data_IF_494273700404
#
_entry.id   IF_494273700404
#
_cell.length_a   1.000
_cell.length_b   1.000
_cell.length_c   1.000
_cell.angle_alpha   90.00
_cell.angle_beta   90.00
_cell.angle_gamma   90.00
#
_symmetry.space_group_name_H-M   'P 1'
#
loop_
_entity.id
_entity.type
_entity.pdbx_description
1 polymer ?
#
# COMPACT_ATOMS: atom_id res chain seq x y z
N UNK A 1 -7.24 -15.99 8.91
CA UNK A 1 -8.35 -15.84 8.49
C UNK A 1 -8.41 -15.58 7.22
N UNK A 2 -9.25 -16.43 6.16
CA UNK A 2 -8.96 -16.20 4.75
C UNK A 2 -9.74 -15.02 4.19
N UNK A 3 -10.41 -14.24 4.95
CA UNK A 3 -10.86 -12.87 4.36
C UNK A 3 -9.73 -11.93 4.66
N UNK A 4 -9.21 -11.33 5.79
CA UNK A 4 -7.82 -11.07 5.99
C UNK A 4 -6.76 -11.02 4.88
N UNK A 5 -6.30 -12.58 4.75
CA UNK A 5 -5.37 -12.51 3.43
C UNK A 5 -6.12 -11.92 2.47
N UNK A 6 -7.21 -12.23 1.52
CA UNK A 6 -7.55 -11.91 0.52
C UNK A 6 -7.71 -9.67 0.47
N UNK A 7 -8.38 -9.56 1.67
CA UNK A 7 -8.40 -7.95 1.87
C UNK A 7 -6.70 -7.51 1.79
N UNK A 8 -5.72 -8.30 2.31
CA UNK A 8 -4.40 -7.34 2.09
C UNK A 8 -4.17 -8.02 0.92
N UNK A 9 -3.80 -8.68 -0.03
CA UNK A 9 -3.68 -9.01 -1.05
C UNK A 9 -4.09 -7.82 -2.23
N UNK A 10 -5.59 -7.40 -1.84
CA UNK A 10 -6.38 -6.82 -2.95
C UNK A 10 -5.86 -5.34 -2.39
N UNK A 11 -5.45 -4.87 -1.54
CA UNK A 11 -4.96 -3.53 -0.73
C UNK A 11 -3.62 -3.56 -1.03
N UNK A 12 -2.67 -4.36 -1.01
CA UNK A 12 -1.53 -3.86 -0.64
C UNK A 12 -0.98 -3.86 -2.64
N UNK A 13 -1.78 -4.23 -3.67
CA UNK A 13 -1.95 -4.21 -4.59
C UNK A 13 -2.73 -3.13 -5.42
N UNK A 14 -3.80 -2.48 -4.59
CA UNK A 14 -4.26 -1.24 -5.66
C UNK A 14 -3.59 -0.28 -5.00
N UNK A 15 -3.50 0.46 -3.66
CA UNK A 15 -2.54 0.52 -2.90
C UNK A 15 -0.91 0.99 -3.80
N UNK A 16 -0.47 -0.22 -3.85
CA UNK A 16 0.85 -0.18 -4.84
C UNK A 16 0.32 0.19 -5.98
N UNK A 17 -0.17 0.08 -6.57
CA UNK A 17 -0.96 0.63 -7.74
C UNK A 17 -1.00 2.26 -7.84
N UNK A 18 -1.77 2.90 -7.12
CA UNK A 18 -1.97 3.66 -6.42
C UNK A 18 -0.95 4.69 -6.56
N UNK A 19 0.56 4.35 -5.87
CA UNK A 19 1.73 4.78 -5.71
C UNK A 19 2.50 4.91 -7.00
N UNK A 20 2.23 3.54 -7.93
CA UNK A 20 2.90 3.61 -9.48
C UNK A 20 2.57 4.83 -10.12
N UNK A 21 1.60 4.64 -10.36
CA UNK A 21 0.62 5.62 -11.41
C UNK A 21 0.68 7.00 -11.07
N UNK A 22 0.95 7.38 -9.95
CA UNK A 22 0.96 9.21 -9.35
C UNK A 22 0.91 9.66 -10.14
N UNK A 23 2.52 9.53 -10.48
CA UNK A 23 3.41 10.62 -11.09
C UNK A 23 3.20 10.56 -12.88
N UNK A 24 2.30 9.20 -13.07
CA UNK A 24 2.12 8.80 -14.98
C UNK A 24 1.24 9.68 -15.34
N UNK A 25 1.77 10.14 -16.27
CA UNK A 25 1.22 11.16 -17.38
C UNK A 25 0.36 10.28 -18.04
N UNK A 26 -1.06 11.18 -18.50
CA UNK A 26 -2.44 10.15 -19.34
C UNK A 26 -1.34 10.30 -21.10
N UNK A 27 -1.84 9.02 -21.17
CA UNK A 27 -1.64 8.68 -22.89
C UNK A 27 -2.41 8.96 -24.13
N UNK A 28 -3.72 9.22 -23.86
CA UNK A 28 -4.79 9.51 -24.65
C UNK A 28 -5.30 7.90 -25.04
N UNK A 29 -5.25 6.90 -23.85
CA UNK A 29 -5.82 5.72 -24.01
C UNK A 29 -6.85 5.41 -23.56
N UNK A 30 -7.66 4.52 -23.74
CA UNK A 30 -9.39 4.80 -23.02
C UNK A 30 -9.04 3.86 -21.78
N UNK A 31 -7.67 3.12 -21.07
CA UNK A 31 -7.72 3.07 -19.89
C UNK A 31 -7.06 4.55 -19.31
N UNK A 32 -7.11 5.53 -19.44
CA UNK A 32 -6.81 6.57 -18.67
C UNK A 32 -7.48 6.85 -17.73
N UNK A 33 -8.86 6.93 -17.98
CA UNK A 33 -10.08 6.66 -17.00
C UNK A 33 -9.80 6.19 -16.29
N UNK A 34 -9.29 5.25 -15.79
CA UNK A 34 -9.29 4.23 -14.89
C UNK A 34 -7.49 4.86 -13.69
N UNK A 35 -7.39 5.49 -14.68
CA UNK A 35 -5.82 6.33 -14.15
C UNK A 35 -6.28 7.12 -13.41
N UNK A 36 -6.93 8.14 -13.71
CA UNK A 36 -7.56 9.31 -13.51
C UNK A 36 -8.44 9.03 -12.13
N UNK A 37 -9.09 7.61 -12.01
CA UNK A 37 -9.95 7.86 -10.87
C UNK A 37 -8.88 6.83 -9.84
N UNK A 38 -7.87 6.59 -10.01
CA UNK A 38 -7.23 6.12 -9.09
C UNK A 38 -5.82 7.26 -8.70
N UNK A 39 -5.97 8.39 -8.84
CA UNK A 39 -5.19 9.66 -8.76
C UNK A 39 -6.32 10.51 -7.85
N UNK A 40 -7.78 10.23 -7.92
CA UNK A 40 -8.27 10.77 -7.01
C UNK A 40 -7.89 10.78 -5.38
N UNK A 41 -7.92 12.33 -4.67
CA UNK A 41 -7.08 12.18 -3.34
C UNK A 41 -8.19 11.81 -2.02
N UNK A 42 -9.59 11.34 -2.45
CA UNK A 42 -10.22 10.85 -1.54
C UNK A 42 -10.27 9.38 -2.12
N UNK A 43 -10.36 8.91 -3.10
CA UNK A 43 -10.11 7.26 -3.33
C UNK A 43 -8.49 6.86 -2.78
N UNK A 44 -7.32 7.63 -2.66
CA UNK A 44 -6.20 7.59 -2.43
C UNK A 44 -6.23 7.59 -0.96
N UNK A 45 -7.24 8.69 -0.33
CA UNK A 45 -6.78 8.74 1.40
C UNK A 45 -7.40 7.17 1.84
N UNK A 46 -8.96 6.73 1.26
CA UNK A 46 -9.26 5.40 1.67
C UNK A 46 -8.39 4.38 1.27
N UNK A 47 -7.93 4.15 0.09
CA UNK A 47 -7.13 3.40 0.21
C UNK A 47 -5.53 3.51 1.46
N UNK A 48 -5.34 4.39 1.38
CA UNK A 48 -4.60 4.33 2.64
C UNK A 48 -4.77 4.05 3.60
N UNK A 49 -5.93 4.53 4.17
CA UNK A 49 -6.24 4.09 5.75
C UNK A 49 -6.93 2.27 5.66
N UNK A 50 -7.27 2.15 4.47
CA UNK A 50 -8.27 0.85 4.40
C UNK A 50 -6.58 -0.79 4.22
N UNK A 51 -5.54 0.09 3.65
CA UNK A 51 -4.32 -0.80 3.40
C UNK A 51 -3.78 -0.80 4.92
N UNK A 52 -3.45 0.80 5.07
CA UNK A 52 -2.54 0.71 6.59
C UNK A 52 -3.24 -0.16 7.92
N UNK A 53 -4.93 -0.05 7.95
CA UNK A 53 -5.61 -0.95 8.94
C UNK A 53 -5.22 -2.33 8.75
N UNK A 54 -5.48 -2.75 7.21
CA UNK A 54 -5.50 -4.34 7.48
C UNK A 54 -4.36 -4.90 7.50
N UNK A 55 -3.23 -4.11 7.02
CA UNK A 55 -1.30 -4.43 7.21
C UNK A 55 -1.33 -4.50 8.80
N UNK A 56 -2.11 -3.48 9.47
CA UNK A 56 -2.13 -3.86 11.08
C UNK A 56 -2.84 -4.86 11.94
N UNK A 57 -4.39 -5.23 11.26
CA UNK A 57 -4.94 -6.02 11.28
C UNK A 57 -4.08 -7.60 11.36
N UNK A 58 -3.71 -7.77 9.99
CA UNK A 58 -3.19 -8.93 9.56
C UNK A 58 -1.50 -9.29 10.25
N UNK A 59 -1.05 -8.60 11.02
CA UNK A 59 -0.32 -8.82 11.76
C UNK A 59 -0.48 -9.63 13.27
N UNK A 60 -1.43 -9.01 13.64
CA UNK A 60 -2.44 -9.67 14.75
C UNK A 60 -3.33 -10.60 14.46
N UNK A 61 -3.56 -11.25 13.20
CA UNK A 61 -4.98 -12.00 12.87
C UNK A 61 -3.99 -13.20 11.89
N UNK A 62 -3.27 -13.48 12.23
CA UNK A 62 -2.44 -15.18 11.86
C UNK A 62 -3.33 -15.89 11.53
N UNK A 63 -2.97 -16.28 10.08
CA UNK A 63 -3.68 -17.68 9.18
C UNK A 63 -3.65 -18.82 9.47
N UNK A 64 -2.30 -19.13 10.48
CA UNK A 64 -1.71 -20.45 10.52
C UNK A 64 -1.35 -20.40 11.95
N UNK A 65 -1.75 -21.41 12.98
CA UNK A 65 -1.05 -21.21 14.84
C UNK A 65 -0.18 -21.84 14.41
N UNK A 66 0.67 -22.41 13.89
CA UNK A 66 1.50 -23.13 13.42
C UNK A 66 3.10 -22.37 13.85
N UNK A 67 2.88 -21.07 12.90
CA UNK A 67 3.78 -20.05 12.69
C UNK A 67 3.49 -18.67 13.08
N UNK A 68 2.50 -18.37 13.81
CA UNK A 68 1.90 -17.34 14.27
C UNK A 68 2.46 -15.86 13.66
N UNK A 69 3.56 -15.55 13.31
CA UNK A 69 3.85 -14.10 13.14
C UNK A 69 4.83 -14.01 11.38
N UNK A 70 5.35 -15.20 11.53
CA UNK A 70 6.55 -14.59 9.99
C UNK A 70 5.24 -14.98 8.94
N UNK A 71 4.85 -15.71 8.86
CA UNK A 71 4.09 -16.56 7.41
C UNK A 71 3.42 -14.81 6.96
N UNK A 72 2.87 -14.02 7.70
CA UNK A 72 1.83 -12.64 7.24
C UNK A 72 3.17 -11.33 7.25
N UNK A 73 3.88 -11.71 7.85
CA UNK A 73 4.59 -10.63 7.96
C UNK A 73 4.86 -9.70 6.75
N UNK A 74 5.63 -10.21 5.70
CA UNK A 74 6.03 -9.00 4.50
C UNK A 74 4.72 -8.56 3.76
N UNK A 75 3.34 -9.25 3.73
CA UNK A 75 2.16 -8.22 3.34
C UNK A 75 1.91 -7.48 4.06
N UNK A 76 1.79 -7.85 5.55
CA UNK A 76 1.56 -6.67 6.56
C UNK A 76 2.45 -5.46 6.91
N UNK A 77 3.61 -5.58 6.93
CA UNK A 77 4.43 -4.60 6.52
C UNK A 77 4.55 -3.75 5.44
N UNK A 78 4.36 -4.39 4.18
CA UNK A 78 4.31 -3.17 3.23
C UNK A 78 2.96 -2.78 2.94
N UNK A 79 1.98 -3.35 3.50
CA UNK A 79 0.33 -2.76 3.16
C UNK A 79 0.84 -1.66 4.04
N UNK A 80 1.35 -2.02 5.81
CA UNK A 80 1.28 -0.33 6.45
C UNK A 80 2.32 0.66 5.77
N UNK A 81 3.82 0.19 5.14
CA UNK A 81 4.51 1.29 4.44
C UNK A 81 3.11 2.01 3.57
N UNK A 82 2.85 1.11 2.67
CA UNK A 82 1.99 1.74 1.18
C UNK A 82 0.93 2.56 2.20
N UNK A 83 0.12 2.05 2.79
CA UNK A 83 -0.98 2.86 3.19
C UNK A 83 -0.30 4.09 3.95
N UNK A 84 0.58 4.18 5.00
CA UNK A 84 1.11 5.60 5.27
C UNK A 84 1.62 6.36 4.41
N UNK A 85 2.50 5.98 3.76
CA UNK A 85 3.07 6.73 1.89
C UNK A 85 1.89 7.30 1.88
N UNK A 86 0.60 6.67 1.41
CA UNK A 86 -0.68 7.50 0.62
C UNK A 86 -1.05 8.31 1.91
N UNK A 87 -1.32 8.07 2.73
CA UNK A 87 -1.52 9.04 4.06
C UNK A 87 -0.52 9.98 3.90
N UNK A 88 0.62 10.20 3.81
CA UNK A 88 1.58 11.06 3.94
C UNK A 88 1.26 11.73 2.89
N UNK A 89 1.19 11.15 1.37
CA UNK A 89 0.87 12.27 0.35
C UNK A 89 -0.37 12.86 0.26
N UNK A 90 -1.25 12.29 1.18
CA UNK A 90 -2.47 13.35 1.24
C UNK A 90 -2.35 14.20 2.21
N UNK A 91 -1.83 14.08 3.40
CA UNK A 91 -1.31 15.37 4.23
C UNK A 91 -0.75 16.10 3.64
N UNK A 92 0.36 15.88 3.51
CA UNK A 92 1.27 16.92 1.82
C UNK A 92 0.95 17.88 1.20
N UNK A 93 0.01 17.35 0.46
CA UNK A 93 -1.03 17.85 -0.66
C UNK A 93 -1.84 18.72 0.13
N UNK A 94 -2.61 18.62 1.80
CA UNK A 94 -3.23 19.42 2.07
C UNK A 94 -3.43 20.90 3.21
N UNK A 95 -1.34 20.37 3.59
CA UNK A 95 -1.04 20.69 4.59
C UNK A 95 -0.10 22.09 4.00
N UNK A 96 -0.07 23.44 4.39
CA UNK A 96 1.27 24.35 4.45
C UNK A 96 2.46 24.35 5.26
N UNK A 97 1.89 23.79 6.75
CA UNK A 97 2.75 23.68 7.76
C UNK A 97 3.97 22.92 7.31
N UNK A 98 5.22 23.35 7.61
CA UNK A 98 6.06 22.00 7.29
C UNK A 98 7.17 21.68 8.51
N UNK A 99 7.13 20.74 9.08
CA UNK A 99 8.24 20.58 9.79
C UNK A 99 9.83 19.62 9.67
N UNK A 100 11.01 19.91 10.14
CA UNK A 100 12.44 19.14 10.19
C UNK A 100 11.58 17.56 9.67
N UNK A 101 10.43 16.79 10.59
CA UNK A 101 10.40 15.75 10.71
C UNK A 101 9.93 15.48 9.68
N UNK A 102 8.63 16.11 9.36
CA UNK A 102 8.22 16.08 8.14
C UNK A 102 8.53 15.96 6.43
N UNK A 103 9.60 16.94 6.85
CA UNK A 103 10.72 16.49 5.85
C UNK A 103 11.29 15.54 5.26
N UNK A 104 11.96 15.31 6.10
CA UNK A 104 12.25 13.23 6.85
C UNK A 104 11.54 12.35 6.09
N UNK A 105 9.93 13.04 6.16
CA UNK A 105 9.31 11.92 5.75
C UNK A 105 8.99 11.89 4.57
N UNK A 106 9.04 12.81 3.98
CA UNK A 106 8.54 13.12 2.60
C UNK A 106 9.69 12.43 2.18
N UNK A 107 11.02 12.63 2.01
CA UNK A 107 12.52 12.46 1.71
C UNK A 107 12.45 10.59 1.56
N UNK A 108 11.78 10.18 2.77
CA UNK A 108 11.98 8.56 2.49
C UNK A 108 10.62 7.69 1.84
N UNK A 109 9.34 8.49 2.46
CA UNK A 109 8.34 7.81 1.77
C UNK A 109 7.25 8.42 0.40
N UNK A 110 7.96 9.65 0.30
CA UNK A 110 7.27 10.46 -0.61
C UNK A 110 7.95 10.23 -2.37
N UNK A 111 9.53 10.21 -2.12
CA UNK A 111 10.01 10.66 -3.20
C UNK A 111 10.11 9.25 -3.86
N UNK A 112 10.39 8.17 -2.88
CA UNK A 112 10.52 6.84 -2.87
C UNK A 112 8.95 6.13 -2.58
N UNK A 113 8.26 6.63 -3.51
CA UNK A 113 6.74 6.32 -3.16
C UNK A 113 6.52 4.95 -4.51
N UNK A 114 6.95 5.13 -5.71
CA UNK A 114 7.26 4.55 -6.70
C UNK A 114 7.77 2.73 -6.48
N UNK A 115 8.92 2.79 -5.89
CA UNK A 115 9.62 2.12 -4.90
C UNK A 115 9.05 1.26 -3.96
N UNK A 116 8.17 1.41 -3.34
CA UNK A 116 6.95 1.68 -2.30
C UNK A 116 5.85 0.59 -3.26
N UNK A 117 5.53 1.44 -4.07
CA UNK A 117 3.94 1.23 -4.70
C UNK A 117 4.51 -0.66 -5.77
N UNK A 118 5.75 -0.78 -6.25
CA UNK A 118 6.43 -1.82 -6.63
C UNK A 118 6.77 -2.76 -5.87
N UNK A 119 7.15 -2.77 -4.66
CA UNK A 119 7.39 -3.69 -3.72
C UNK A 119 5.68 -4.24 -3.22
N UNK A 120 4.75 -3.27 -3.26
CA UNK A 120 3.60 -3.72 -2.73
C UNK A 120 3.10 -4.88 -3.32
N UNK A 121 3.06 -4.28 -4.54
CA UNK A 121 2.57 -5.22 -5.75
C UNK A 121 3.68 -6.62 -5.99
N UNK A 122 4.45 -6.37 -5.99
CA UNK A 122 5.27 -7.81 -5.92
C UNK A 122 4.87 -8.72 -4.67
N UNK A 123 4.97 -8.24 -3.63
CA UNK A 123 4.53 -9.02 -2.75
C UNK A 123 2.88 -9.31 -2.83
N UNK A 124 2.14 -8.47 -2.91
CA UNK A 124 0.84 -9.00 -3.05
C UNK A 124 0.42 -10.03 -4.08
N UNK A 125 1.25 -10.33 -5.21
CA UNK A 125 1.31 -11.06 -6.11
C UNK A 125 1.80 -12.44 -6.11
N UNK A 126 3.11 -12.82 -5.37
CA UNK A 126 3.96 -13.62 -4.59
C UNK A 126 2.76 -14.19 -3.59
N UNK A 127 1.99 -13.33 -2.57
CA UNK A 127 1.38 -13.65 -1.21
C UNK A 127 -0.02 -14.65 -2.55
N UNK A 128 -0.65 -14.04 -2.98
CA UNK A 128 -1.35 -15.02 -3.58
C UNK A 128 -1.45 -15.89 -4.28
N UNK A 129 -0.44 -16.31 -4.81
CA UNK A 129 0.65 -17.16 -5.94
C UNK A 129 1.57 -18.17 -4.66
N UNK A 130 1.63 -17.98 -3.52
CA UNK A 130 2.24 -18.92 -2.83
C UNK A 130 1.76 -18.54 -1.08
N UNK A 131 0.57 -19.34 -0.93
CA UNK A 131 0.03 -19.00 0.33
C UNK A 131 0.30 -19.70 1.60
N UNK A 132 1.58 -20.80 0.93
CA UNK A 132 2.37 -21.60 1.77
C UNK A 132 3.53 -21.09 2.46
N UNK A 133 3.73 -19.85 1.94
CA UNK A 133 5.10 -19.90 2.40
C UNK A 133 5.78 -18.79 3.57
N UNK A 134 6.57 -18.82 4.18
CA UNK A 134 6.61 -18.84 5.54
C UNK A 134 6.26 -18.02 5.81
N UNK A 135 7.08 -17.16 5.23
CA UNK A 135 7.31 -15.35 4.95
C UNK A 135 5.94 -14.62 4.25
N UNK A 136 5.41 -15.20 3.59
CA UNK A 136 4.80 -14.56 2.20
C UNK A 136 3.27 -14.39 2.39
#
# INVERSE_FOLDING_TARGET
MVQFYFLSVVFNFTAGYALLVAKREPKGIKLDGLVELIKDPVLRLILGVLCATIGFLKLLTVMRPDYAIIGDFLPSVVGMVAGFTLLLEFYRNNTTVTTDLLEKLDHIFIVNSRWVGIASIVIAVLHFLFPSLILL
#
